data_IF_124299528905
#
_entry.id   IF_124299528905
#
_cell.length_a   1.000
_cell.length_b   1.000
_cell.length_c   1.000
_cell.angle_alpha   90.00
_cell.angle_beta   90.00
_cell.angle_gamma   90.00
#
_symmetry.space_group_name_H-M   'P 1'
#
loop_
_entity.id
_entity.type
_entity.pdbx_description
1 polymer ?
#
# COMPACT_ATOMS: atom_id res chain seq x y z
N UNK A 1 -12.28 38.44 13.69
CA UNK A 1 -11.46 38.13 14.36
C UNK A 1 -11.94 36.35 14.87
N UNK A 2 -13.46 36.18 15.76
CA UNK A 2 -13.78 35.27 16.03
C UNK A 2 -14.21 34.42 14.99
N UNK A 3 -14.52 34.82 13.43
CA UNK A 3 -15.41 33.84 12.38
C UNK A 3 -14.05 33.69 11.99
N UNK A 4 -12.67 34.11 11.52
CA UNK A 4 -11.53 33.59 10.76
C UNK A 4 -11.39 32.50 11.57
N UNK A 5 -10.96 32.00 12.95
CA UNK A 5 -10.14 30.96 13.85
C UNK A 5 -11.15 29.67 13.47
N UNK A 6 -12.22 29.65 13.42
CA UNK A 6 -13.52 29.04 12.89
C UNK A 6 -13.44 28.02 11.65
N UNK A 7 -13.26 28.98 10.97
CA UNK A 7 -13.16 28.27 9.68
C UNK A 7 -11.85 27.81 9.01
N UNK A 8 -10.92 28.23 9.71
CA UNK A 8 -9.17 27.07 9.74
C UNK A 8 -8.96 25.96 10.21
N UNK A 9 -10.00 26.15 11.31
CA UNK A 9 -10.21 24.60 12.10
C UNK A 9 -10.82 23.64 11.54
N UNK A 10 -11.88 24.15 10.70
CA UNK A 10 -12.56 23.50 10.03
C UNK A 10 -12.24 22.72 8.78
N UNK A 11 -11.03 23.64 7.93
CA UNK A 11 -10.69 23.34 7.12
C UNK A 11 -9.19 21.97 6.90
N UNK A 12 -8.39 22.46 8.41
CA UNK A 12 -7.41 21.57 8.85
C UNK A 12 -8.08 19.87 9.35
N UNK A 13 -9.11 19.83 9.83
CA UNK A 13 -9.54 18.73 10.33
C UNK A 13 -10.23 18.14 8.45
N UNK A 14 -10.75 18.60 8.22
CA UNK A 14 -11.25 18.15 6.58
C UNK A 14 -10.27 17.64 6.04
N UNK A 15 -9.31 18.01 6.01
CA UNK A 15 -8.11 17.89 5.48
C UNK A 15 -7.19 16.37 5.47
N UNK A 16 -6.98 16.66 7.54
CA UNK A 16 -6.81 15.38 7.94
C UNK A 16 -7.47 13.97 7.62
N UNK A 17 -8.89 14.05 7.75
CA UNK A 17 -9.42 12.97 7.75
C UNK A 17 -9.73 12.96 5.95
N UNK A 18 -9.52 13.27 5.19
CA UNK A 18 -9.45 13.24 3.31
C UNK A 18 -8.18 11.98 3.50
N UNK A 19 -6.71 12.65 4.19
CA UNK A 19 -5.63 12.01 4.27
C UNK A 19 -5.86 10.61 4.92
N UNK A 20 -6.38 10.30 5.89
CA UNK A 20 -6.91 8.93 6.34
C UNK A 20 -7.93 8.42 5.49
N UNK A 21 -8.80 8.56 4.46
CA UNK A 21 -9.39 8.12 3.11
C UNK A 21 -8.29 7.60 2.52
N UNK A 22 -7.53 8.06 1.91
CA UNK A 22 -6.71 8.12 1.07
C UNK A 22 -5.25 7.03 1.79
N UNK A 23 -4.99 6.71 2.73
CA UNK A 23 -4.22 6.14 3.22
C UNK A 23 -4.74 4.54 3.41
N UNK A 24 -6.47 4.88 4.46
CA UNK A 24 -6.71 3.58 4.00
C UNK A 24 -7.02 2.88 2.67
N UNK A 25 -7.52 3.65 2.15
CA UNK A 25 -7.90 3.19 0.28
C UNK A 25 -5.95 2.37 -0.59
N UNK A 26 -4.91 3.12 0.25
CA UNK A 26 -3.72 2.61 -0.04
C UNK A 26 -3.85 1.07 -0.11
N UNK A 27 -4.29 1.00 1.67
CA UNK A 27 -3.65 -0.47 2.20
C UNK A 27 -5.16 -1.69 1.86
N UNK A 28 -6.18 -1.20 1.53
CA UNK A 28 -7.22 -1.46 1.27
C UNK A 28 -6.83 -2.37 -0.10
N UNK A 29 -6.15 -1.63 -1.19
CA UNK A 29 -5.68 -1.51 -2.72
C UNK A 29 -4.21 -2.75 -2.33
N UNK A 30 -3.56 -3.10 -1.18
CA UNK A 30 -2.58 -4.07 -1.28
C UNK A 30 -3.28 -5.25 -0.76
N UNK A 31 -4.14 -5.05 0.31
CA UNK A 31 -5.20 -6.36 0.45
C UNK A 31 -6.00 -7.04 -0.89
N UNK A 32 -6.71 -6.06 -1.24
CA UNK A 32 -6.99 -6.87 -2.42
C UNK A 32 -6.22 -7.07 -3.49
N UNK A 33 -5.55 -6.94 -4.09
CA UNK A 33 -3.77 -7.45 -4.66
C UNK A 33 -3.42 -8.55 -4.37
N UNK A 34 -3.69 -8.94 -3.28
CA UNK A 34 -3.37 -10.34 -2.20
C UNK A 34 -4.33 -10.88 -3.16
N UNK A 35 -5.66 -10.84 -2.10
CA UNK A 35 -6.80 -11.76 -2.48
C UNK A 35 -6.73 -11.81 -3.55
N UNK A 36 -7.33 -11.15 -4.45
CA UNK A 36 -7.39 -10.77 -5.91
C UNK A 36 -6.56 -11.73 -6.58
N UNK A 37 -5.23 -12.06 -6.47
CA UNK A 37 -4.00 -12.71 -7.07
C UNK A 37 -4.34 -14.53 -6.20
N UNK A 38 -4.85 -14.44 -5.45
CA UNK A 38 -5.10 -16.08 -4.61
C UNK A 38 -6.29 -16.55 -5.83
N UNK A 39 -7.18 -15.74 -5.93
CA UNK A 39 -8.27 -16.45 -6.32
C UNK A 39 -8.57 -16.74 -8.25
N UNK A 40 -7.26 -15.68 -8.53
CA UNK A 40 -6.88 -15.69 -9.90
C UNK A 40 -5.75 -17.23 -10.31
N UNK A 41 -5.16 -17.78 -9.01
CA UNK A 41 -4.34 -18.04 -9.39
C UNK A 41 -4.05 -19.52 -10.24
N UNK A 42 -5.74 -20.33 -10.36
CA UNK A 42 -5.88 -21.28 -10.87
C UNK A 42 -6.37 -20.99 -12.60
N UNK A 43 -6.59 -19.71 -12.73
CA UNK A 43 -6.58 -19.12 -14.26
C UNK A 43 -5.42 -18.63 -14.50
N UNK A 44 -4.46 -17.97 -14.12
CA UNK A 44 -2.94 -17.82 -14.24
C UNK A 44 -2.28 -18.68 -14.62
N UNK A 45 -2.59 -20.13 -14.03
CA UNK A 45 -1.89 -21.00 -14.35
C UNK A 45 -2.02 -22.07 -15.53
N UNK A 46 -3.44 -22.02 -16.10
CA UNK A 46 -4.00 -22.41 -17.35
C UNK A 46 -3.59 -21.50 -18.73
N UNK A 47 -3.81 -20.35 -18.33
CA UNK A 47 -3.13 -19.31 -19.61
C UNK A 47 -1.71 -19.11 -19.93
N UNK A 48 -1.24 -19.24 -18.53
CA UNK A 48 0.40 -19.12 -18.85
C UNK A 48 0.95 -20.25 -18.77
N UNK A 49 0.65 -21.36 -18.51
CA UNK A 49 1.41 -23.10 -18.54
C UNK A 49 2.35 -23.22 -17.03
N UNK A 50 1.88 -22.49 -16.18
CA UNK A 50 2.55 -23.04 -15.02
C UNK A 50 2.81 -24.20 -14.42
N UNK A 51 3.80 -24.09 -14.30
CA UNK A 51 4.04 -25.37 -13.47
C UNK A 51 3.59 -25.13 -11.97
N UNK A 52 3.04 -25.81 -11.04
CA UNK A 52 2.76 -25.54 -9.37
C UNK A 52 4.30 -25.34 -8.63
N UNK A 53 5.43 -25.46 -8.96
CA UNK A 53 6.55 -25.17 -8.48
C UNK A 53 6.84 -23.69 -8.90
N UNK A 54 6.39 -23.63 -9.95
CA UNK A 54 6.20 -21.69 -10.79
C UNK A 54 5.35 -21.06 -9.80
N UNK A 55 4.38 -21.40 -9.83
CA UNK A 55 2.97 -20.79 -9.27
C UNK A 55 3.38 -20.01 -8.15
N UNK A 56 3.90 -20.83 -7.25
CA UNK A 56 3.98 -20.73 -5.88
C UNK A 56 4.97 -19.12 -5.78
N UNK A 57 6.41 -18.79 -6.70
CA UNK A 57 7.01 -17.69 -7.07
C UNK A 57 6.37 -16.45 -7.36
N UNK A 58 4.56 -16.69 -8.32
CA UNK A 58 4.16 -15.41 -8.03
C UNK A 58 3.54 -14.81 -6.25
N UNK A 59 3.41 -15.28 -5.62
CA UNK A 59 2.96 -14.99 -4.23
C UNK A 59 4.63 -14.96 -3.94
N UNK A 60 5.04 -16.02 -3.51
CA UNK A 60 6.55 -15.69 -2.44
C UNK A 60 7.49 -15.06 -3.20
N UNK A 61 7.41 -14.58 -4.71
CA UNK A 61 8.38 -13.22 -4.55
C UNK A 61 7.75 -11.44 -4.56
N UNK A 62 6.48 -11.83 -4.32
CA UNK A 62 5.65 -10.49 -4.00
C UNK A 62 6.01 -10.41 -2.59
N UNK A 63 5.51 -11.40 -1.63
CA UNK A 63 5.74 -11.83 0.36
C UNK A 63 7.24 -11.29 0.17
N UNK A 64 8.48 -12.14 -0.48
CA UNK A 64 9.87 -11.70 0.32
C UNK A 64 10.12 -10.37 -0.13
N UNK A 65 9.57 -9.33 -1.03
CA UNK A 65 9.85 -8.42 -1.74
C UNK A 65 9.30 -7.27 -0.15
N UNK A 66 8.06 -7.46 -0.62
CA UNK A 66 6.93 -6.96 0.66
C UNK A 66 8.18 -7.29 2.22
N UNK A 67 8.56 -8.16 2.39
CA UNK A 67 8.64 -8.07 3.70
C UNK A 67 10.30 -7.94 4.16
N UNK A 68 11.06 -8.08 3.10
CA UNK A 68 12.33 -7.57 2.68
C UNK A 68 12.48 -6.21 3.21
N UNK A 69 11.70 -5.44 2.31
CA UNK A 69 11.72 -4.06 2.07
C UNK A 69 11.11 -2.80 3.15
N UNK A 70 9.81 -4.07 4.06
CA UNK A 70 9.66 -3.12 5.28
C UNK A 70 10.14 -2.37 5.95
N UNK A 71 11.31 -2.77 6.72
CA UNK A 71 12.28 -2.14 7.58
C UNK A 71 13.15 -0.89 6.48
N UNK A 72 13.29 -1.19 5.54
CA UNK A 72 14.06 -0.21 4.50
C UNK A 72 13.09 1.28 4.28
N UNK A 73 11.99 0.68 3.78
CA UNK A 73 10.83 1.24 3.33
C UNK A 73 10.05 2.49 4.75
N UNK A 74 10.24 2.19 6.06
CA UNK A 74 9.91 2.97 7.18
C UNK A 74 11.27 4.08 7.70
N UNK A 75 12.42 3.24 7.10
CA UNK A 75 13.96 3.93 7.48
C UNK A 75 14.20 5.28 6.25
N UNK A 76 13.30 5.00 4.99
CA UNK A 76 13.59 5.40 4.10
C UNK A 76 12.48 6.71 4.30
N UNK A 77 11.06 6.42 5.07
CA UNK A 77 10.27 7.53 5.33
C UNK A 77 10.08 8.30 6.06
N UNK A 78 11.38 8.28 7.18
CA UNK A 78 12.03 9.48 8.10
C UNK A 78 13.18 9.74 7.58
N UNK A 79 13.67 9.53 6.54
CA UNK A 79 14.94 10.26 6.01
C UNK A 79 14.47 10.87 4.86
N UNK A 80 13.50 10.93 4.01
CA UNK A 80 12.74 11.44 2.51
C UNK A 80 11.55 12.15 3.03
N UNK A 81 10.87 11.63 3.81
CA UNK A 81 9.74 12.12 4.13
C UNK A 81 8.70 10.88 3.93
N UNK A 82 7.33 10.79 4.62
CA UNK A 82 6.86 9.98 4.53
C UNK A 82 5.64 9.99 3.89
N UNK A 83 5.64 11.07 3.44
CA UNK A 83 4.44 11.60 2.31
C UNK A 83 4.83 11.33 0.91
N UNK A 84 6.45 11.40 0.75
CA UNK A 84 7.17 11.09 -0.63
C UNK A 84 7.08 9.68 -0.85
N UNK A 85 7.62 8.54 0.31
CA UNK A 85 7.81 7.62 0.28
C UNK A 85 6.07 6.58 -0.57
N UNK A 86 5.21 7.34 0.31
CA UNK A 86 3.78 6.61 0.29
C UNK A 86 3.40 7.39 -0.78
N UNK A 87 3.56 8.09 -1.62
CA UNK A 87 2.99 8.62 -2.87
C UNK A 87 3.93 7.46 -4.09
N UNK A 88 5.27 7.60 -3.96
CA UNK A 88 5.81 7.05 -4.70
C UNK A 88 5.27 4.98 -4.90
N UNK A 89 5.24 4.64 -3.19
CA UNK A 89 4.95 3.42 -2.91
C UNK A 89 3.72 3.32 -3.94
N UNK A 90 2.82 3.95 -3.80
CA UNK A 90 1.34 3.65 -4.49
C UNK A 90 1.23 3.77 -6.02
N UNK A 91 2.16 4.52 -6.45
CA UNK A 91 2.57 4.98 -7.68
C UNK A 91 3.39 3.45 -8.66
N UNK A 92 4.12 3.02 -7.87
CA UNK A 92 4.91 1.48 -8.39
C UNK A 92 3.84 0.56 -8.06
N UNK A 93 3.20 0.73 -7.47
CA UNK A 93 2.32 -0.46 -6.87
C UNK A 93 1.61 -0.31 -8.06
N UNK A 94 0.56 0.32 -8.32
CA UNK A 94 -0.03 0.29 -9.15
C UNK A 94 0.07 0.43 -10.56
N UNK A 95 1.40 0.96 -10.82
CA UNK A 95 1.70 0.72 -11.73
C UNK A 95 2.23 -0.96 -12.48
N UNK A 96 2.87 -1.41 -11.36
CA UNK A 96 2.96 -2.36 -11.61
C UNK A 96 1.71 -3.86 -11.54
N UNK A 97 0.84 -3.43 -11.36
CA UNK A 97 -0.44 -3.86 -10.82
C UNK A 97 -1.06 -3.91 -12.67
N UNK A 98 -0.99 -3.15 -13.26
CA UNK A 98 -1.24 -3.00 -14.40
C UNK A 98 -0.17 -3.77 -15.08
N UNK A 99 1.02 -3.89 -14.96
CA UNK A 99 2.25 -5.03 -15.71
C UNK A 99 1.70 -6.04 -15.44
N UNK A 100 1.54 -6.85 -14.18
CA UNK A 100 0.50 -7.52 -13.51
C UNK A 100 -0.72 -8.52 -14.31
N UNK A 101 -1.48 -7.48 -14.77
CA UNK A 101 -2.93 -7.65 -15.31
C UNK A 101 -2.48 -8.21 -17.03
N UNK A 102 -1.31 -7.45 -17.46
CA UNK A 102 -1.25 -7.47 -19.02
C UNK A 102 0.21 -8.61 -19.34
N UNK A 103 0.55 -9.01 -18.38
CA UNK A 103 2.10 -10.00 -18.41
C UNK A 103 1.74 -11.09 -19.35
N UNK A 104 2.55 -11.26 -20.51
CA UNK A 104 2.69 -12.20 -21.23
C UNK A 104 3.42 -13.61 -21.08
N UNK A 105 4.59 -13.26 -20.13
CA UNK A 105 5.05 -14.78 -19.76
C UNK A 105 5.13 -14.76 -18.11
N UNK A 106 5.48 -15.99 -17.75
CA UNK A 106 5.47 -16.46 -16.15
C UNK A 106 6.95 -15.15 -15.98
N UNK A 107 7.94 -14.90 -16.22
CA UNK A 107 8.74 -14.48 -15.61
C UNK A 107 8.77 -12.71 -15.38
N UNK A 108 7.92 -11.82 -16.49
CA UNK A 108 6.98 -10.72 -16.20
C UNK A 108 6.20 -10.61 -15.17
N UNK A 109 5.50 -11.85 -15.01
CA UNK A 109 4.60 -11.50 -13.70
C UNK A 109 5.27 -11.79 -12.34
N UNK A 110 6.23 -12.70 -12.52
CA UNK A 110 6.93 -13.04 -11.17
C UNK A 110 7.93 -11.72 -10.92
N UNK A 111 8.17 -11.15 -11.94
CA UNK A 111 9.08 -9.84 -11.98
C UNK A 111 8.63 -8.84 -11.87
N UNK A 112 7.07 -8.69 -11.87
CA UNK A 112 6.31 -7.42 -11.17
C UNK A 112 5.90 -7.55 -10.10
N UNK A 113 5.20 -9.14 -9.83
CA UNK A 113 5.02 -9.10 -8.39
C UNK A 113 6.10 -8.61 -7.26
N UNK A 114 7.45 -9.07 -7.93
CA UNK A 114 8.90 -8.68 -7.06
C UNK A 114 8.39 -7.24 -6.52
N UNK A 115 8.36 -6.40 -7.88
CA UNK A 115 8.69 -4.72 -7.62
C UNK A 115 7.52 -4.39 -7.06
N UNK A 116 6.27 -4.57 -7.23
CA UNK A 116 4.88 -4.75 -6.32
C UNK A 116 5.06 -4.83 -5.24
N UNK A 117 5.35 -6.11 -4.55
CA UNK A 117 6.25 -6.04 -3.34
C UNK A 117 6.82 -4.81 -2.33
N UNK A 118 7.68 -4.41 -3.25
CA UNK A 118 8.14 -3.26 -3.49
C UNK A 118 7.17 -1.74 -3.01
N UNK A 119 6.67 -2.07 -3.50
CA UNK A 119 5.78 -0.48 -3.67
C UNK A 119 4.58 -0.79 -2.91
N UNK A 120 4.22 -1.93 -2.37
CA UNK A 120 3.25 -2.07 -1.77
C UNK A 120 4.07 -2.39 -0.29
N UNK A 121 5.42 -2.27 0.52
CA UNK A 121 5.90 -1.94 1.26
C UNK A 121 6.12 -0.79 1.91
N UNK A 122 6.60 -0.32 0.95
CA UNK A 122 6.61 1.88 0.89
C UNK A 122 5.58 2.08 1.32
N UNK A 123 4.40 1.93 0.82
CA UNK A 123 3.12 2.52 1.28
C UNK A 123 2.38 1.76 2.43
N UNK A 124 2.38 0.81 3.11
CA UNK A 124 2.21 0.38 4.34
C UNK A 124 3.35 0.62 5.57
N UNK A 125 4.87 0.82 5.33
CA UNK A 125 5.67 1.06 6.10
C UNK A 125 5.37 2.73 6.73
N UNK A 126 5.00 3.98 5.84
CA UNK A 126 4.81 4.72 6.61
C UNK A 126 3.72 5.15 6.43
N UNK A 127 2.34 4.60 5.91
CA UNK A 127 1.01 4.92 6.71
C UNK A 127 0.76 4.69 8.07
N UNK A 128 0.87 4.07 8.82
CA UNK A 128 0.67 3.44 10.16
C UNK A 128 1.63 5.00 11.01
N UNK A 129 2.58 5.51 10.14
CA UNK A 129 3.60 6.54 10.55
C UNK A 129 2.90 8.10 10.60
N UNK A 130 2.45 7.83 9.56
CA UNK A 130 0.94 9.11 9.01
C UNK A 130 0.07 8.94 9.68
N UNK A 131 -0.47 8.59 10.10
CA UNK A 131 -1.79 8.45 11.33
C UNK A 131 -1.36 8.92 12.23
N UNK A 132 0.30 8.30 13.05
CA UNK A 132 0.01 8.57 14.78
C UNK A 132 0.63 10.34 14.16
N UNK A 133 1.32 11.12 13.30
CA UNK A 133 1.91 12.29 12.82
C UNK A 133 0.52 12.89 12.77
N UNK A 134 -0.35 12.85 12.05
CA UNK A 134 -1.51 13.24 11.54
C UNK A 134 -3.02 13.42 12.88
N UNK A 135 -2.58 12.63 13.87
CA UNK A 135 -3.78 12.59 15.22
C UNK A 135 -2.43 12.61 16.13
N UNK A 136 -2.06 14.32 16.53
CA UNK A 136 -1.07 13.73 17.81
C UNK A 136 -2.12 14.48 19.22
N UNK A 137 -3.54 13.89 19.45
CA UNK A 137 -4.59 13.86 20.72
C UNK A 137 -4.32 12.32 20.83
N UNK A 138 -4.42 12.43 22.28
CA UNK A 138 -4.31 10.72 22.60
C UNK A 138 -5.51 10.25 22.42
N UNK A 139 -6.94 10.67 21.73
CA UNK A 139 -8.16 9.63 22.00
C UNK A 139 -8.02 10.02 20.20
N UNK A 140 -7.82 10.57 19.12
CA UNK A 140 -8.09 10.62 18.16
C UNK A 140 -7.21 9.38 17.14
N UNK A 141 -5.86 9.06 17.45
CA UNK A 141 -5.41 8.39 17.05
C UNK A 141 -5.89 6.77 17.24
N UNK A 142 -6.95 6.77 18.49
CA UNK A 142 -7.50 5.13 18.51
C UNK A 142 -8.37 4.98 17.32
N UNK A 143 -9.09 6.31 17.19
CA UNK A 143 -10.84 6.15 15.94
C UNK A 143 -9.67 5.77 14.42
N UNK A 144 -8.55 6.86 14.42
CA UNK A 144 -7.83 6.45 13.25
C UNK A 144 -7.61 5.38 12.73
N UNK A 145 -7.00 4.69 14.00
CA UNK A 145 -6.28 3.40 13.91
C UNK A 145 -7.13 2.08 13.52
N UNK A 146 -8.59 2.26 14.22
CA UNK A 146 -10.10 1.49 14.34
C UNK A 146 -10.18 1.58 12.74
N UNK A 147 -10.52 2.74 12.24
CA UNK A 147 -10.80 2.70 10.59
C UNK A 147 -9.45 1.94 9.74
N UNK A 148 -8.66 2.32 10.49
CA UNK A 148 -7.57 1.80 9.18
C UNK A 148 -7.16 0.17 9.46
N UNK A 149 -7.86 -0.53 10.67
CA UNK A 149 -7.59 -2.06 11.16
C UNK A 149 -9.16 -2.49 10.63
N UNK A 150 -10.11 -1.49 10.28
CA UNK A 150 -11.32 -2.09 8.92
C UNK A 150 -11.02 -1.95 8.11
N UNK A 151 -10.00 -2.18 7.43
CA UNK A 151 -9.49 -2.27 5.89
C UNK A 151 -8.60 -3.34 6.14
#
# INVERSE_FOLDING_TARGET
>A
MASESITETNSDDRSRWLALYVLCAGVLMIVLAGTVVNVALPTIQDDLDFTNANLAWVVNAYLIAFGGSLLLAGRLGDLIGKRAIFLSGMAIFTGLSLICGLAPTQEVLIGARFFQGVGGAMTAAVALGMIVTMFPEPREPAKAIGVYACV
#
